data_IF_928235389838
#
_entry.id   IF_928235389838
#
_cell.length_a   1.000
_cell.length_b   1.000
_cell.length_c   1.000
_cell.angle_alpha   90.00
_cell.angle_beta   90.00
_cell.angle_gamma   90.00
#
_symmetry.space_group_name_H-M   'P 1'
#
loop_
_entity.id
_entity.type
_entity.pdbx_description
1 polymer ?
#
# COMPACT_ATOMS: atom_id res chain seq x y z
N UNK A 1 4.50 29.59 1.97
CA UNK A 1 5.23 28.28 2.07
C UNK A 1 4.57 27.42 2.21
N UNK A 2 5.33 26.66 1.83
CA UNK A 2 5.18 25.36 2.03
C UNK A 2 5.02 24.62 3.11
N UNK A 3 4.76 23.87 4.21
CA UNK A 3 4.77 22.66 4.58
C UNK A 3 4.71 21.31 4.51
N UNK A 4 5.91 20.54 5.00
CA UNK A 4 5.90 19.04 4.98
C UNK A 4 5.58 18.30 5.36
N UNK A 5 5.46 16.97 4.98
CA UNK A 5 4.79 15.82 5.90
C UNK A 5 6.11 14.54 5.54
N UNK A 6 6.93 14.33 5.30
CA UNK A 6 7.70 12.91 4.93
C UNK A 6 6.75 11.52 5.54
N UNK A 7 6.73 10.75 4.77
CA UNK A 7 5.99 9.51 4.92
C UNK A 7 6.96 8.42 5.11
N UNK A 8 6.42 7.24 5.71
CA UNK A 8 6.47 5.94 4.84
C UNK A 8 5.09 5.45 4.37
N UNK A 9 5.26 5.12 2.88
CA UNK A 9 4.10 4.59 2.15
C UNK A 9 3.13 3.21 3.36
N UNK A 10 2.19 2.71 3.11
CA UNK A 10 1.31 1.95 3.68
C UNK A 10 1.88 2.05 5.33
N UNK A 11 1.92 3.21 6.50
CA UNK A 11 2.25 3.37 7.35
C UNK A 11 0.75 4.44 8.52
N UNK A 12 0.33 3.22 9.29
CA UNK A 12 -0.55 3.84 9.73
C UNK A 12 -0.55 4.70 10.56
N UNK A 13 1.05 4.85 11.44
CA UNK A 13 0.98 6.27 11.97
C UNK A 13 1.22 7.37 10.82
N UNK A 14 2.12 7.12 9.80
CA UNK A 14 2.04 7.96 8.86
C UNK A 14 0.08 8.79 8.35
N UNK A 15 -0.50 7.80 8.48
CA UNK A 15 -2.03 7.56 7.82
C UNK A 15 -2.62 8.71 8.91
N UNK A 16 -2.37 8.06 10.54
CA UNK A 16 -3.09 8.76 11.40
C UNK A 16 -2.53 10.45 11.58
N UNK A 17 -1.30 10.82 11.54
CA UNK A 17 -0.73 11.91 12.33
C UNK A 17 -0.53 13.06 10.91
N UNK A 18 -1.13 12.65 9.55
CA UNK A 18 -1.17 13.42 8.25
C UNK A 18 -2.21 14.36 8.10
N UNK A 19 -3.23 14.01 9.00
CA UNK A 19 -4.66 14.33 9.19
C UNK A 19 -4.82 15.30 9.95
N UNK A 20 -3.65 15.10 11.35
CA UNK A 20 -3.58 16.10 12.35
C UNK A 20 -2.52 17.09 11.54
N UNK A 21 -1.99 16.69 11.45
CA UNK A 21 -0.49 17.91 10.36
C UNK A 21 -1.76 18.90 9.55
N UNK A 22 -2.06 18.14 8.52
CA UNK A 22 -3.35 18.99 7.79
C UNK A 22 -4.28 19.90 8.59
N UNK A 23 -4.71 19.16 9.85
CA UNK A 23 -5.54 20.15 10.54
C UNK A 23 -5.24 21.00 11.39
N UNK A 24 -3.55 21.17 11.21
CA UNK A 24 -2.76 22.42 12.36
C UNK A 24 -2.27 22.98 11.08
N UNK A 25 -1.39 22.67 10.01
CA UNK A 25 -1.19 23.67 9.28
C UNK A 25 -2.33 24.30 8.26
N UNK A 26 -3.57 23.76 8.29
CA UNK A 26 -4.66 23.99 7.23
C UNK A 26 -4.28 24.63 5.34
N UNK A 27 -3.54 24.02 5.50
CA UNK A 27 -3.47 24.50 3.86
C UNK A 27 -4.08 24.96 2.80
N UNK A 28 -4.10 26.06 1.90
CA UNK A 28 -4.84 26.00 0.66
C UNK A 28 -4.63 24.99 -0.45
N UNK A 29 -3.94 24.37 -0.23
CA UNK A 29 -3.97 23.06 -1.33
C UNK A 29 -2.81 21.79 -0.80
N UNK A 30 -3.11 20.62 -1.30
CA UNK A 30 -2.73 19.59 -0.94
C UNK A 30 -1.66 19.01 -2.16
N UNK A 31 -0.39 18.66 -2.60
CA UNK A 31 0.41 17.91 -2.83
C UNK A 31 0.83 16.56 -2.51
N UNK A 32 0.70 16.01 -3.17
CA UNK A 32 0.65 14.17 -2.72
C UNK A 32 1.35 13.23 -3.97
N UNK A 33 3.15 12.77 -3.43
CA UNK A 33 3.77 11.87 -4.02
C UNK A 33 2.98 11.10 -5.05
N UNK A 34 3.23 11.13 -6.41
CA UNK A 34 2.23 10.65 -7.45
C UNK A 34 2.09 11.11 -8.68
N UNK A 35 2.14 10.38 -9.35
CA UNK A 35 2.76 11.08 -11.00
C UNK A 35 1.44 12.49 -11.43
N UNK A 36 1.94 13.39 -11.62
CA UNK A 36 1.39 14.00 -11.66
C UNK A 36 0.10 14.25 -12.71
N UNK A 37 0.27 13.83 -13.63
CA UNK A 37 -1.05 13.55 -14.60
C UNK A 37 -2.23 12.74 -14.28
N UNK A 38 -2.26 11.69 -13.11
CA UNK A 38 -3.12 11.04 -12.68
C UNK A 38 -3.88 12.07 -11.51
N UNK A 39 -4.18 13.13 -11.46
CA UNK A 39 -4.47 13.93 -10.87
C UNK A 39 -5.95 13.89 -11.15
N UNK A 40 -6.54 13.26 -12.34
CA UNK A 40 -7.52 13.16 -12.35
C UNK A 40 -8.67 12.37 -11.76
N UNK A 41 -7.71 11.06 -11.17
CA UNK A 41 -8.34 9.58 -11.11
C UNK A 41 -8.50 10.04 -9.06
N UNK A 42 -8.33 10.72 -8.83
CA UNK A 42 -8.46 11.20 -7.11
C UNK A 42 -10.15 11.01 -7.01
N UNK A 43 -10.38 11.53 -7.45
CA UNK A 43 -11.66 11.60 -7.22
C UNK A 43 -12.43 10.32 -7.56
N UNK A 44 -12.51 9.31 -8.02
CA UNK A 44 -12.79 8.29 -7.77
C UNK A 44 -12.39 7.73 -7.20
N UNK A 45 -11.02 7.84 -6.90
CA UNK A 45 -10.13 6.97 -5.80
C UNK A 45 -10.99 7.36 -4.41
N UNK A 46 -11.06 8.06 -4.36
CA UNK A 46 -11.89 8.96 -3.08
C UNK A 46 -13.17 9.23 -2.99
N UNK A 47 -13.76 8.07 -4.05
CA UNK A 47 -15.10 7.87 -3.78
C UNK A 47 -15.97 7.17 -2.70
N UNK A 48 -16.98 7.43 -1.59
CA UNK A 48 -17.20 7.02 -0.47
C UNK A 48 -18.03 5.42 -0.78
N UNK A 49 -18.22 5.04 -2.17
CA UNK A 49 -18.07 3.48 -2.13
C UNK A 49 -17.18 2.88 -2.80
N UNK A 50 -15.80 3.18 -2.88
CA UNK A 50 -14.96 2.92 -3.04
C UNK A 50 -14.56 2.03 -1.50
N UNK A 51 -14.10 0.50 -1.84
CA UNK A 51 -13.62 -0.27 -0.23
C UNK A 51 -12.14 -0.26 -0.69
N UNK A 52 -11.41 -0.42 0.28
CA UNK A 52 -9.83 -0.62 -0.08
C UNK A 52 -9.26 -1.71 0.17
N UNK A 53 -8.19 -2.71 -0.47
CA UNK A 53 -7.02 -1.86 -1.10
C UNK A 53 -7.98 -1.58 -2.77
N UNK A 54 -7.51 -0.46 -3.25
CA UNK A 54 -7.39 -0.35 -4.61
C UNK A 54 -6.06 0.38 -4.88
N UNK A 55 -5.95 0.77 -6.48
CA UNK A 55 -5.02 1.06 -7.33
C UNK A 55 -4.79 2.03 -8.12
N UNK A 56 -4.20 3.03 -8.57
CA UNK A 56 -3.88 3.71 -9.68
C UNK A 56 -2.90 3.04 -10.40
N UNK A 57 -3.10 2.41 -11.53
CA UNK A 57 -2.68 1.89 -12.94
C UNK A 57 -1.86 2.98 -13.95
N UNK A 58 -1.10 3.29 -14.31
CA UNK A 58 -0.44 3.60 -15.32
C UNK A 58 -0.14 2.69 -16.67
N UNK A 59 0.08 2.90 -18.07
CA UNK A 59 0.42 1.63 -18.77
C UNK A 59 0.63 2.24 -20.52
N UNK A 60 1.85 1.52 -20.79
CA UNK A 60 1.98 1.70 -22.29
C UNK A 60 0.90 1.72 -23.10
N UNK A 61 0.44 2.46 -24.27
CA UNK A 61 -1.04 2.39 -25.00
C UNK A 61 -0.09 0.82 -26.04
N UNK A 62 1.39 0.79 -26.73
CA UNK A 62 2.14 -0.15 -27.35
C UNK A 62 2.40 -1.33 -26.29
N UNK A 63 3.08 -2.44 -27.29
CA UNK A 63 3.85 -3.36 -26.78
C UNK A 63 5.18 -3.17 -26.70
N UNK A 64 6.19 -3.78 -26.25
CA UNK A 64 6.04 -4.61 -24.69
C UNK A 64 5.14 -3.27 -23.62
N UNK A 65 3.76 -4.08 -22.87
CA UNK A 65 2.72 -3.13 -22.31
C UNK A 65 3.92 -3.12 -20.77
N UNK A 66 4.47 -1.54 -20.78
CA UNK A 66 5.12 -1.76 -19.36
C UNK A 66 3.81 -0.66 -18.28
N UNK A 67 3.86 -1.17 -17.08
CA UNK A 67 3.08 -0.40 -15.92
C UNK A 67 3.78 0.14 -14.85
N UNK A 68 2.86 1.02 -14.90
CA UNK A 68 3.24 1.41 -13.33
C UNK A 68 2.22 1.34 -12.31
N UNK A 69 2.17 1.22 -11.02
CA UNK A 69 1.09 1.09 -9.77
C UNK A 69 1.23 1.70 -8.70
N UNK A 70 0.43 2.14 -7.98
CA UNK A 70 0.39 3.16 -7.09
C UNK A 70 -1.09 2.49 -6.16
N UNK A 71 -0.64 0.97 -5.70
CA UNK A 71 -2.00 0.47 -4.70
C UNK A 71 -1.89 1.49 -3.36
N UNK A 72 -2.96 1.50 -2.75
CA UNK A 72 -3.08 2.24 -1.46
C UNK A 72 -4.64 1.40 -0.92
N UNK A 73 -4.22 1.34 0.42
CA UNK A 73 -4.79 0.98 1.89
C UNK A 73 -5.54 2.04 2.68
N UNK A 74 -6.41 1.77 3.08
CA UNK A 74 -7.17 2.59 4.29
C UNK A 74 -6.10 3.59 5.28
N UNK A 75 -4.60 2.89 5.14
CA UNK A 75 -3.62 3.26 6.29
C UNK A 75 -2.72 3.67 5.49
N UNK A 76 -2.56 3.83 4.06
CA UNK A 76 -2.34 4.90 3.16
C UNK A 76 -2.13 6.56 3.57
N UNK A 77 -0.82 7.31 3.93
CA UNK A 77 -0.98 8.26 4.05
C UNK A 77 -1.37 9.15 3.26
N UNK A 78 -0.89 8.81 1.99
CA UNK A 78 -0.98 9.64 0.70
C UNK A 78 -2.50 9.43 0.39
N UNK A 79 -3.42 8.60 0.66
CA UNK A 79 -4.82 8.18 0.63
C UNK A 79 -5.30 8.88 1.79
N UNK A 80 -5.29 9.24 3.14
CA UNK A 80 -6.14 10.05 3.61
C UNK A 80 -5.56 11.31 4.04
N UNK A 81 -4.80 11.73 3.15
CA UNK A 81 -4.56 12.93 2.93
C UNK A 81 -5.55 13.46 1.63
N UNK A 82 -5.60 12.39 0.42
CA UNK A 82 -6.94 12.76 -0.24
C UNK A 82 -7.63 12.97 0.11
N UNK A 83 -8.40 12.38 0.83
CA UNK A 83 -9.94 12.27 1.71
C UNK A 83 -9.90 13.17 2.95
N UNK A 84 -8.64 13.59 3.44
CA UNK A 84 -9.07 14.90 4.05
C UNK A 84 -9.27 16.53 3.23
N UNK A 85 -8.61 16.12 2.07
CA UNK A 85 -8.61 17.51 1.67
C UNK A 85 -10.02 17.41 0.98
N UNK A 86 -10.63 16.44 0.28
CA UNK A 86 -11.99 16.26 -0.25
C UNK A 86 -12.78 16.59 0.56
N UNK A 87 -12.72 15.94 1.69
CA UNK A 87 -13.86 16.60 2.98
C UNK A 87 -13.26 17.98 3.17
N UNK A 88 -12.81 18.83 3.21
CA UNK A 88 -12.53 19.97 3.34
C UNK A 88 -12.66 21.14 2.65
N UNK A 89 -12.60 20.14 1.23
CA UNK A 89 -12.90 21.40 -0.45
C UNK A 89 -11.75 21.52 -0.84
N UNK A 90 -10.26 21.08 -0.30
CA UNK A 90 -9.06 21.67 -0.58
C UNK A 90 -8.70 20.88 -2.16
N UNK A 91 -7.85 21.65 -2.94
CA UNK A 91 -7.73 21.68 -4.14
C UNK A 91 -6.11 20.18 -3.90
N UNK A 92 -6.26 19.13 -4.38
CA UNK A 92 -5.13 18.28 -3.87
C UNK A 92 -4.47 17.37 -5.21
N UNK A 93 -3.67 17.79 -5.44
CA UNK A 93 -2.79 17.39 -6.74
C UNK A 93 -1.64 16.62 -6.00
N UNK A 94 -1.23 15.73 -7.13
CA UNK A 94 0.19 14.68 -7.33
C UNK A 94 1.24 15.52 -8.08
N UNK A 95 2.59 15.55 -7.27
CA UNK A 95 3.17 15.97 -7.69
C UNK A 95 4.79 15.77 -8.20
N UNK A 96 4.57 14.53 -8.32
CA UNK A 96 6.07 13.84 -8.83
C UNK A 96 5.76 13.53 -10.73
N UNK A 97 6.64 12.95 -11.13
CA UNK A 97 7.01 12.75 -12.89
C UNK A 97 6.04 12.16 -13.04
N UNK A 98 5.61 12.51 -14.31
CA UNK A 98 4.27 12.20 -14.99
C UNK A 98 4.33 10.56 -15.58
N UNK A 99 3.54 9.74 -15.79
CA UNK A 99 3.15 7.98 -15.34
C UNK A 99 4.04 7.81 -16.74
N UNK A 100 3.99 8.75 -17.65
CA UNK A 100 5.29 8.90 -19.03
C UNK A 100 6.05 8.20 -19.29
N UNK A 101 6.60 9.23 -18.07
CA UNK A 101 8.05 9.54 -17.75
C UNK A 101 8.64 8.51 -17.23
N UNK A 102 8.03 7.75 -15.75
CA UNK A 102 8.15 6.82 -15.18
C UNK A 102 8.51 5.43 -15.99
N UNK A 103 7.37 5.11 -16.59
CA UNK A 103 7.64 3.97 -17.76
C UNK A 103 8.49 4.25 -19.01
N UNK A 104 9.21 5.10 -18.83
CA UNK A 104 10.33 5.72 -19.84
C UNK A 104 11.54 4.86 -19.10
N UNK A 105 11.82 5.26 -17.59
CA UNK A 105 12.86 5.28 -16.71
C UNK A 105 12.54 3.51 -16.53
N UNK A 106 11.58 2.91 -16.14
CA UNK A 106 11.28 1.51 -16.10
C UNK A 106 11.75 0.82 -17.25
N UNK A 107 11.45 1.35 -18.58
CA UNK A 107 12.13 0.33 -19.86
C UNK A 107 13.84 0.49 -19.58
N UNK A 108 14.30 1.45 -19.35
CA UNK A 108 16.13 1.25 -18.82
C UNK A 108 16.47 0.78 -17.91
N UNK A 109 15.93 0.73 -16.76
CA UNK A 109 15.92 -0.86 -15.87
C UNK A 109 15.66 -2.14 -16.45
N UNK A 110 14.59 -2.12 -17.08
CA UNK A 110 14.63 -3.67 -17.89
C UNK A 110 15.99 -4.07 -18.88
N UNK A 111 16.08 -2.59 -19.46
CA UNK A 111 16.90 -3.41 -20.63
C UNK A 111 18.37 -3.80 -19.91
N UNK A 112 18.77 -2.87 -18.73
CA UNK A 112 19.86 -3.32 -18.33
C UNK A 112 20.06 -4.56 -17.24
N UNK A 113 19.01 -5.57 -17.41
CA UNK A 113 18.95 -7.06 -17.10
C UNK A 113 19.55 -7.97 -17.94
N UNK A 114 20.67 -7.48 -19.20
CA UNK A 114 22.19 -7.94 -19.43
C UNK A 114 22.63 -8.21 -18.33
N UNK A 115 23.32 -9.58 -18.12
CA UNK A 115 24.40 -10.06 -16.71
C UNK A 115 25.39 -8.80 -16.68
N UNK A 116 25.17 -7.77 -15.95
CA UNK A 116 26.36 -6.95 -15.42
C UNK A 116 26.71 -7.85 -14.58
N UNK A 117 28.44 -7.37 -14.85
CA UNK A 117 29.55 -8.19 -13.87
C UNK A 117 29.07 -7.17 -12.91
N UNK A 118 29.94 -8.55 -11.58
CA UNK A 118 29.51 -8.37 -10.32
C UNK A 118 29.48 -6.82 -9.32
N UNK A 119 28.57 -5.74 -9.85
CA UNK A 119 28.66 -4.71 -9.02
C UNK A 119 28.60 -4.78 -7.39
N UNK A 120 29.66 -4.93 -6.84
CA UNK A 120 29.50 -4.58 -5.12
C UNK A 120 28.29 -4.49 -5.25
N UNK A 121 27.90 -5.14 -4.27
CA UNK A 121 26.63 -5.57 -3.34
C UNK A 121 27.08 -4.65 -2.33
N UNK A 122 26.94 -2.57 -2.47
CA UNK A 122 26.90 -1.75 -1.20
C UNK A 122 26.11 -2.18 -0.60
N UNK A 123 26.25 -1.90 1.00
CA UNK A 123 25.09 -2.36 1.73
C UNK A 123 24.45 -1.12 1.59
N UNK A 124 23.07 -1.21 1.67
CA UNK A 124 21.85 -0.68 1.67
C UNK A 124 21.72 0.36 3.39
N UNK A 125 21.71 1.89 3.08
CA UNK A 125 21.07 1.64 4.45
C UNK A 125 20.37 1.41 5.26
N UNK A 126 19.08 0.52 4.94
CA UNK A 126 18.51 -0.10 5.65
C UNK A 126 18.98 -1.65 6.30
N UNK A 127 19.97 -1.91 5.57
CA UNK A 127 20.61 -3.30 5.60
C UNK A 127 21.81 -2.74 7.09
N UNK A 128 22.17 -1.52 7.09
CA UNK A 128 23.05 -1.02 7.57
C UNK A 128 22.46 -0.66 9.03
N UNK A 129 21.48 -0.57 8.68
CA UNK A 129 20.53 0.12 10.34
C UNK A 129 19.85 -1.35 11.11
N UNK A 130 19.61 -2.29 9.73
CA UNK A 130 19.40 -3.69 10.56
C UNK A 130 20.57 -4.39 11.37
N UNK A 131 21.80 -4.24 10.89
CA UNK A 131 23.04 -4.85 11.53
C UNK A 131 23.14 -4.02 12.96
N UNK A 132 22.98 -2.72 12.97
CA UNK A 132 23.03 -1.82 14.25
C UNK A 132 22.37 -2.46 15.15
N UNK A 133 20.73 -2.32 14.57
CA UNK A 133 19.92 -2.06 15.58
C UNK A 133 19.51 -4.02 16.16
N UNK A 134 19.89 -4.90 15.22
CA UNK A 134 19.58 -6.08 15.46
C UNK A 134 18.20 -6.27 14.64
N UNK A 135 17.47 -5.64 14.36
CA UNK A 135 15.92 -5.63 14.02
C UNK A 135 15.67 -5.35 12.48
N UNK A 136 15.02 -6.05 11.98
CA UNK A 136 14.80 -6.05 10.81
C UNK A 136 14.27 -4.61 10.33
N UNK A 137 13.78 -3.69 9.21
CA UNK A 137 13.09 -2.72 9.15
C UNK A 137 11.77 -2.34 9.52
N UNK A 138 11.19 -3.15 9.22
CA UNK A 138 9.72 -3.36 9.58
C UNK A 138 9.67 -3.13 11.41
N UNK A 139 10.41 -3.83 11.57
CA UNK A 139 10.06 -4.29 13.82
C UNK A 139 10.84 -2.58 14.21
N UNK A 140 11.67 -2.38 13.46
CA UNK A 140 12.84 -1.22 13.69
C UNK A 140 11.52 0.17 13.43
N UNK A 141 11.10 -0.49 12.27
CA UNK A 141 9.77 0.98 11.95
C UNK A 141 8.56 0.85 13.06
N UNK A 142 8.27 -0.26 13.32
CA UNK A 142 7.17 -0.27 14.41
C UNK A 142 7.35 0.45 15.96
N UNK A 143 7.93 -0.06 16.50
CA UNK A 143 8.89 0.43 17.66
C UNK A 143 9.06 1.72 17.47
N UNK A 144 9.29 2.56 16.94
CA UNK A 144 9.54 4.20 16.71
C UNK A 144 8.85 4.84 16.39
N UNK A 145 8.13 4.26 15.06
CA UNK A 145 7.20 5.26 14.83
C UNK A 145 6.20 4.73 14.80
N UNK A 146 5.21 3.19 14.50
CA UNK A 146 4.13 2.86 14.55
C UNK A 146 3.70 2.93 15.90
N UNK A 147 4.22 3.18 16.69
CA UNK A 147 4.03 3.01 18.46
C UNK A 147 4.02 4.09 18.96
N UNK A 148 4.82 5.21 18.10
CA UNK A 148 4.68 6.77 18.87
C UNK A 148 3.41 7.42 19.34
N UNK A 149 3.09 7.94 20.44
CA UNK A 149 2.35 7.85 21.46
C UNK A 149 1.81 9.52 20.88
N UNK A 150 1.97 10.28 20.66
CA UNK A 150 1.35 11.58 20.09
C UNK A 150 2.08 11.99 19.04
N UNK A 151 1.32 13.01 18.81
CA UNK A 151 1.90 13.88 17.15
C UNK A 151 3.51 14.29 16.81
N UNK A 152 3.89 14.89 18.22
CA UNK A 152 5.08 15.96 18.00
C UNK A 152 6.16 14.64 18.15
N UNK A 153 6.20 14.08 18.89
CA UNK A 153 7.10 12.52 19.31
C UNK A 153 7.11 12.17 17.55
N UNK A 154 6.30 11.91 17.05
CA UNK A 154 5.87 10.85 15.81
C UNK A 154 7.09 11.83 14.58
N UNK A 155 6.94 13.25 14.72
CA UNK A 155 7.39 13.91 13.56
C UNK A 155 8.13 14.63 13.64
N UNK A 156 9.13 14.68 15.32
CA UNK A 156 10.02 14.55 15.40
C UNK A 156 11.26 13.54 15.02
N UNK A 157 11.00 12.28 14.89
CA UNK A 157 11.34 10.90 14.63
C UNK A 157 11.18 10.79 13.33
N UNK A 158 10.35 11.14 12.21
CA UNK A 158 9.67 11.23 11.26
C UNK A 158 10.74 11.72 9.94
N UNK A 159 11.12 13.11 10.60
CA UNK A 159 12.41 14.60 10.19
C UNK A 159 13.13 13.81 10.22
N UNK A 160 14.18 13.26 11.89
CA UNK A 160 15.32 12.93 11.54
C UNK A 160 15.72 11.83 10.72
N UNK A 161 14.46 10.63 10.83
CA UNK A 161 14.89 9.48 9.96
C UNK A 161 14.67 10.02 8.34
N UNK A 162 14.09 10.61 8.10
CA UNK A 162 14.14 11.22 6.66
C UNK A 162 15.50 11.98 6.21
N UNK A 163 16.19 12.43 7.38
CA UNK A 163 16.90 13.31 7.02
C UNK A 163 18.36 12.07 6.73
N UNK A 164 18.13 11.44 7.71
CA UNK A 164 19.69 10.20 7.70
C UNK A 164 19.16 9.49 7.04
N UNK A 165 18.35 8.90 6.57
CA UNK A 165 18.66 7.87 4.97
C UNK A 165 18.66 8.69 4.18
N UNK A 166 18.57 9.42 3.97
CA UNK A 166 19.24 10.98 2.89
C UNK A 166 20.55 10.67 2.66
N UNK A 167 21.17 11.42 4.36
CA UNK A 167 22.39 11.56 4.43
C UNK A 167 23.23 10.51 4.30
N UNK A 168 22.78 9.03 4.44
CA UNK A 168 23.31 7.87 4.48
C UNK A 168 23.02 6.89 2.84
N UNK A 169 22.41 7.30 2.13
CA UNK A 169 22.10 7.10 0.98
C UNK A 169 22.80 7.79 0.00
N UNK A 170 22.79 6.91 -1.32
CA UNK A 170 23.59 8.02 -2.47
C UNK A 170 22.19 8.24 -3.15
N UNK A 171 22.06 9.56 -3.80
CA UNK A 171 20.86 9.69 -4.63
C UNK A 171 21.21 9.89 -5.69
N UNK A 172 20.68 8.93 -6.61
CA UNK A 172 20.69 9.08 -8.03
C UNK A 172 20.37 10.21 -9.32
N UNK A 173 20.62 10.06 -10.47
CA UNK A 173 19.88 10.86 -11.18
C UNK A 173 18.80 10.78 -11.65
N UNK A 174 17.70 9.99 -11.34
CA UNK A 174 16.49 9.69 -11.18
C UNK A 174 15.45 10.08 -10.02
N UNK A 175 16.10 9.94 -8.78
CA UNK A 175 15.81 11.12 -7.82
C UNK A 175 15.78 12.42 -8.07
N UNK A 176 17.13 12.66 -7.98
CA UNK A 176 16.92 14.40 -8.63
C UNK A 176 16.41 14.87 -9.33
N UNK A 177 16.03 13.92 -11.05
CA UNK A 177 14.88 14.99 -11.52
C UNK A 177 13.36 14.69 -10.70
N UNK A 178 13.22 13.68 -9.95
CA UNK A 178 11.85 13.53 -9.13
C UNK A 178 11.30 14.59 -8.82
N UNK A 179 12.83 14.92 -7.69
CA UNK A 179 12.55 16.02 -6.68
C UNK A 179 12.65 17.25 -6.93
N UNK A 180 13.22 17.65 -8.27
CA UNK A 180 13.35 18.69 -9.45
C UNK A 180 11.71 18.99 -10.19
N UNK A 181 11.22 18.28 -10.60
CA UNK A 181 9.72 18.39 -10.53
C UNK A 181 9.07 18.37 -9.73
N UNK A 182 9.07 17.83 -8.19
CA UNK A 182 8.40 18.09 -6.92
C UNK A 182 9.00 19.46 -6.90
N UNK A 183 9.73 20.02 -6.93
CA UNK A 183 9.99 21.76 -6.80
C UNK A 183 9.44 22.61 -7.58
N UNK A 184 9.41 22.06 -8.86
CA UNK A 184 8.46 22.97 -9.86
C UNK A 184 7.09 22.77 -9.40
N UNK A 185 6.47 21.70 -9.13
CA UNK A 185 4.94 21.70 -8.58
C UNK A 185 4.88 22.34 -7.59
N UNK A 186 5.68 22.37 -6.53
CA UNK A 186 5.22 23.40 -5.57
C UNK A 186 5.34 24.43 -5.86
N UNK A 187 6.46 25.17 -6.41
CA UNK A 187 6.38 26.48 -6.80
C UNK A 187 5.08 26.65 -7.80
N UNK A 188 4.59 26.25 -8.68
CA UNK A 188 3.43 26.39 -9.28
C UNK A 188 2.14 26.46 -8.69
N UNK A 189 2.05 25.84 -7.69
CA UNK A 189 0.93 25.86 -6.78
C UNK A 189 0.85 26.29 -5.51
N UNK A 190 2.01 27.46 -4.88
CA UNK A 190 2.34 28.09 -4.00
C UNK A 190 1.95 29.37 -5.07
N UNK A 191 2.09 29.68 -6.43
CA UNK A 191 1.77 30.74 -7.15
C UNK A 191 0.10 30.64 -6.75
N UNK A 192 -0.27 29.86 -7.33
CA UNK A 192 -1.96 29.56 -7.68
C UNK A 192 -2.36 29.49 -6.17
N UNK A 193 -2.35 28.74 -5.68
CA UNK A 193 -3.04 28.90 -4.31
C UNK A 193 -2.56 29.30 -3.33
N UNK A 194 -1.39 30.18 -2.41
CA UNK A 194 -1.06 30.24 -1.64
C UNK A 194 0.26 29.32 -0.88
N UNK A 195 -0.17 28.67 0.35
CA UNK A 195 0.49 28.31 0.75
C UNK A 195 -0.19 26.52 0.88
N UNK A 196 0.71 25.23 0.77
CA UNK A 196 1.21 24.05 0.05
C UNK A 196 0.69 23.27 1.35
N UNK A 197 0.63 21.99 1.31
CA UNK A 197 1.26 20.63 2.32
C UNK A 197 1.47 20.06 1.43
N UNK A 198 3.40 19.43 1.62
CA UNK A 198 3.92 18.21 0.78
C UNK A 198 3.52 17.34 1.84
N UNK A 199 3.26 16.10 0.87
CA UNK A 199 2.70 14.62 1.32
C UNK A 199 3.52 13.60 0.93
N UNK A 200 4.93 13.89 0.93
CA UNK A 200 6.21 12.94 -0.20
C UNK A 200 6.99 11.49 1.09
N UNK A 201 7.07 11.03 0.43
CA UNK A 201 8.64 10.02 1.34
C UNK A 201 9.47 10.82 1.87
N UNK A 202 9.93 10.49 2.97
CA UNK A 202 10.84 10.91 4.36
C UNK A 202 11.94 11.43 3.61
N UNK A 203 12.01 10.38 2.39
CA UNK A 203 13.62 10.50 1.80
C UNK A 203 13.63 11.89 0.57
N UNK A 204 12.30 12.12 -0.20
CA UNK A 204 12.17 12.99 -0.87
C UNK A 204 11.54 14.12 -0.46
N UNK A 205 11.01 14.03 0.73
CA UNK A 205 10.90 15.24 1.91
C UNK A 205 11.84 15.93 2.48
N UNK A 206 13.30 15.15 2.63
CA UNK A 206 14.24 15.94 3.20
C UNK A 206 15.11 16.71 2.01
N UNK A 207 15.03 16.57 0.12
CA UNK A 207 15.73 17.03 -0.80
C UNK A 207 14.84 17.99 -1.66
N UNK A 208 13.89 18.07 -0.74
CA UNK A 208 12.55 19.18 -1.22
C UNK A 208 12.56 20.57 -0.15
N UNK A 209 12.69 19.96 0.83
CA UNK A 209 11.99 20.81 2.09
C UNK A 209 12.88 22.34 2.13
N UNK A 210 12.32 23.52 2.04
CA UNK A 210 13.00 24.47 1.97
C UNK A 210 13.83 24.79 0.63
N UNK A 211 13.57 24.04 -0.24
CA UNK A 211 14.59 24.31 -1.26
C UNK A 211 13.88 24.75 -2.46
N UNK A 212 14.37 26.54 -3.20
CA UNK A 212 13.23 26.89 -4.00
C UNK A 212 13.70 26.44 -5.29
N UNK A 213 12.54 26.38 -6.55
CA UNK A 213 12.78 26.11 -7.79
C UNK A 213 13.54 26.70 -8.47
N UNK A 214 14.71 26.03 -9.06
CA UNK A 214 15.64 26.83 -9.56
C UNK A 214 16.18 26.80 -11.22
N UNK A 215 16.62 27.53 -11.79
CA UNK A 215 16.83 27.36 -13.48
C UNK A 215 17.37 25.95 -13.70
N UNK A 216 18.39 25.04 -12.85
CA UNK A 216 18.03 23.56 -12.47
C UNK A 216 17.61 23.00 -12.86
N UNK A 217 16.51 22.89 -11.98
CA UNK A 217 15.51 22.30 -11.98
C UNK A 217 14.70 22.55 -13.61
N UNK A 218 14.25 23.81 -13.62
CA UNK A 218 13.74 24.09 -15.11
C UNK A 218 14.14 23.14 -16.08
N UNK A 219 15.79 23.25 -16.11
CA UNK A 219 16.43 22.47 -17.24
C UNK A 219 16.08 20.63 -17.61
N UNK A 220 16.07 20.60 -16.69
CA UNK A 220 16.12 19.04 -16.18
C UNK A 220 14.89 18.24 -16.42
N UNK A 221 13.61 19.60 -15.97
CA UNK A 221 12.15 19.03 -16.22
C UNK A 221 11.57 19.47 -17.21
N UNK A 222 12.10 20.33 -18.29
CA UNK A 222 11.58 20.84 -19.34
C UNK A 222 12.06 20.04 -20.32
N UNK A 223 13.04 19.00 -20.40
CA UNK A 223 13.39 17.81 -21.52
C UNK A 223 12.69 16.00 -20.98
N UNK A 224 11.85 16.33 -20.55
CA UNK A 224 11.07 15.12 -19.64
C UNK A 224 11.16 14.41 -20.93
N UNK A 225 11.84 13.01 -20.83
CA UNK A 225 11.45 12.33 -22.13
C UNK A 225 10.10 11.16 -21.37
N UNK A 226 9.34 11.13 -22.04
CA UNK A 226 7.53 10.87 -22.10
C UNK A 226 7.43 9.46 -23.10
N UNK A 227 6.75 8.32 -22.66
CA UNK A 227 5.99 7.64 -23.80
C UNK A 227 4.57 7.74 -23.69
N UNK A 228 3.72 7.67 -24.75
CA UNK A 228 1.99 7.39 -24.23
C UNK A 228 1.63 6.72 -23.30
N UNK A 229 0.75 6.98 -22.78
CA UNK A 229 0.35 6.26 -21.62
C UNK A 229 -0.96 6.23 -21.57
N UNK A 230 -2.07 5.61 -20.88
CA UNK A 230 -2.71 5.68 -20.22
C UNK A 230 -2.94 5.14 -18.57
N UNK A 231 -4.43 5.55 -18.18
CA UNK A 231 -4.61 5.32 -16.82
C UNK A 231 -5.73 4.80 -16.17
N UNK A 232 -5.65 3.87 -15.42
CA UNK A 232 -7.19 4.03 -14.91
C UNK A 232 -7.16 3.15 -13.71
N UNK A 233 -8.29 3.34 -12.10
CA UNK A 233 -8.39 2.62 -11.18
C UNK A 233 -8.84 0.96 -10.98
N UNK A 234 -8.05 0.53 -10.74
CA UNK A 234 -8.23 -1.06 -10.49
C UNK A 234 -8.77 -1.44 -8.72
N UNK A 235 -9.50 -2.33 -8.73
CA UNK A 235 -9.45 -3.09 -7.05
C UNK A 235 -7.87 -3.47 -7.32
N UNK A 236 -7.60 -3.65 -5.79
CA UNK A 236 -6.44 -4.51 -5.23
C UNK A 236 -6.97 -5.41 -4.55
N UNK A 237 -5.92 -6.34 -4.07
CA UNK A 237 -6.03 -7.13 -2.91
C UNK A 237 -4.71 -7.13 -1.88
N UNK A 238 -4.93 -7.14 -0.60
CA UNK A 238 -4.10 -7.93 0.29
C UNK A 238 -2.58 -8.50 0.27
N UNK A 239 -3.00 -9.79 -0.35
CA UNK A 239 -2.12 -10.50 -1.37
C UNK A 239 -1.32 -9.69 -2.25
N UNK A 240 -1.63 -8.98 -3.22
CA UNK A 240 -0.92 -8.58 -4.09
C UNK A 240 -0.43 -7.19 -3.67
N UNK A 241 -1.00 -6.56 -2.53
CA UNK A 241 -0.06 -5.23 -1.41
C UNK A 241 0.80 -5.49 -0.70
N UNK A 242 0.94 -7.37 -0.50
CA UNK A 242 2.26 -7.85 0.27
C UNK A 242 3.48 -7.97 -0.74
N UNK A 243 4.60 -7.70 0.05
CA UNK A 243 5.70 -7.75 -0.35
C UNK A 243 6.13 -9.03 -1.34
N UNK A 244 5.23 -10.34 -0.75
CA UNK A 244 4.92 -11.86 -1.21
C UNK A 244 5.08 -11.64 -2.93
N UNK A 245 4.28 -10.61 -3.38
CA UNK A 245 3.50 -10.02 -4.60
C UNK A 245 4.94 -10.03 -5.40
N UNK A 246 5.97 -9.37 -4.91
CA UNK A 246 7.18 -8.76 -5.29
C UNK A 246 7.02 -7.51 -6.09
N UNK A 247 6.28 -6.87 -5.38
CA UNK A 247 5.53 -5.36 -5.11
C UNK A 247 6.76 -4.42 -3.76
N UNK A 248 7.57 -3.88 -4.16
CA UNK A 248 8.60 -3.37 -3.22
C UNK A 248 8.38 -2.04 -2.51
N UNK A 249 7.44 -1.62 -2.87
CA UNK A 249 7.18 -0.44 -1.63
C UNK A 249 5.71 -1.19 -0.66
N UNK A 250 5.44 -2.64 -1.39
CA UNK A 250 4.33 -3.37 -0.51
C UNK A 250 4.38 -3.17 0.98
N UNK A 251 3.23 -3.42 1.86
CA UNK A 251 3.47 -3.72 2.97
C UNK A 251 3.59 -5.04 3.20
N UNK A 252 4.78 -5.78 4.31
CA UNK A 252 4.88 -7.11 4.52
C UNK A 252 3.46 -7.77 5.16
N UNK A 253 3.11 -7.30 6.45
CA UNK A 253 1.44 -7.87 6.68
C UNK A 253 0.29 -7.04 6.63
N UNK A 254 -0.46 -6.50 5.63
CA UNK A 254 -1.66 -5.56 5.48
C UNK A 254 -2.32 -5.59 6.43
N UNK A 255 -2.70 -7.20 6.30
CA UNK A 255 -3.72 -7.56 7.73
C UNK A 255 -3.57 -6.97 9.04
N UNK A 256 -2.81 -7.16 9.54
CA UNK A 256 -1.87 -6.71 10.87
C UNK A 256 -2.03 -5.36 10.82
N UNK A 257 -1.13 -4.49 9.73
CA UNK A 257 -1.42 -3.39 10.24
C UNK A 257 -2.88 -2.74 9.52
N UNK A 258 -3.45 -2.97 9.15
CA UNK A 258 -4.94 -2.55 9.11
C UNK A 258 -5.55 -3.16 10.34
N UNK A 259 -5.43 -3.67 11.22
CA UNK A 259 -5.93 -3.85 12.54
C UNK A 259 -5.10 -2.51 13.31
N UNK A 260 -3.45 -2.68 13.50
CA UNK A 260 -3.15 -1.21 13.68
C UNK A 260 -3.64 -0.50 13.62
N UNK A 261 -4.33 -0.17 12.73
CA UNK A 261 -4.95 1.49 11.88
C UNK A 261 -6.41 1.43 12.74
N UNK A 262 -6.68 0.36 12.07
CA UNK A 262 -8.14 0.45 13.43
C UNK A 262 -8.34 0.86 15.02
N UNK A 263 -7.36 0.27 15.40
CA UNK A 263 -6.84 0.50 16.85
C UNK A 263 -6.16 1.58 17.31
N UNK A 264 -5.73 2.02 16.52
CA UNK A 264 -5.02 3.58 16.82
C UNK A 264 -6.12 4.79 16.31
N UNK A 265 -7.01 4.41 15.30
CA UNK A 265 -8.06 5.36 15.17
C UNK A 265 -9.53 5.01 16.51
N UNK A 266 -9.65 4.58 16.94
CA UNK A 266 -10.30 4.05 18.22
C UNK A 266 -9.62 3.84 19.46
N UNK A 267 -8.26 5.38 19.18
CA UNK A 267 -7.95 5.05 20.72
C UNK A 267 -7.19 3.91 21.75
N UNK A 268 -7.24 3.07 21.18
CA UNK A 268 -6.99 1.81 22.15
C UNK A 268 -5.86 0.90 21.31
N UNK A 269 -4.49 1.78 21.05
CA UNK A 269 -3.59 0.49 20.23
C UNK A 269 -2.63 -0.48 20.32
N UNK A 270 -3.13 -0.20 22.16
CA UNK A 270 -2.62 -1.56 23.25
C UNK A 270 -3.73 -2.31 22.61
N UNK A 271 -4.09 -2.73 22.18
CA UNK A 271 -5.54 -3.77 21.72
C UNK A 271 -4.75 -4.49 21.07
N UNK A 272 -3.96 -3.80 19.88
CA UNK A 272 -3.34 -4.43 18.97
C UNK A 272 -2.92 -5.82 19.23
N UNK A 273 -2.31 -6.29 19.91
CA UNK A 273 -1.71 -7.31 20.33
C UNK A 273 -2.19 -8.32 21.15
N UNK A 274 -3.38 -7.80 22.13
CA UNK A 274 -4.28 -8.94 22.36
C UNK A 274 -5.10 -9.56 21.17
N UNK A 275 -5.29 -8.80 20.08
CA UNK A 275 -6.25 -9.01 19.31
C UNK A 275 -5.78 -9.75 18.17
N UNK A 276 -4.27 -9.71 18.21
CA UNK A 276 -3.26 -10.28 17.10
C UNK A 276 -3.35 -12.16 17.50
N UNK A 277 -2.55 -12.12 18.78
CA UNK A 277 -2.82 -13.40 19.39
C UNK A 277 -3.91 -13.97 19.90
N UNK A 278 -5.07 -13.62 19.84
CA UNK A 278 -6.86 -13.87 19.85
C UNK A 278 -7.43 -14.48 18.83
N UNK A 279 -6.95 -13.36 17.64
CA UNK A 279 -7.54 -14.21 16.37
C UNK A 279 -6.33 -15.01 15.84
N UNK A 280 -5.65 -15.47 16.36
CA UNK A 280 -4.56 -16.66 15.60
C UNK A 280 -5.19 -17.56 16.54
N UNK A 281 -5.22 -17.83 17.95
CA UNK A 281 -5.73 -18.70 18.30
C UNK A 281 -7.35 -19.36 18.20
N UNK A 282 -7.81 -18.34 17.50
CA UNK A 282 -9.82 -18.19 16.99
C UNK A 282 -9.21 -18.79 15.60
N UNK A 283 -8.34 -18.95 14.84
CA UNK A 283 -8.20 -19.47 13.91
C UNK A 283 -7.44 -20.96 13.77
N UNK A 284 -6.79 -21.14 14.67
CA UNK A 284 -6.60 -22.66 15.28
C UNK A 284 -7.71 -23.17 15.53
N UNK A 285 -8.53 -22.95 16.52
CA UNK A 285 -9.94 -23.68 16.99
C UNK A 285 -10.70 -23.66 16.06
N UNK A 286 -10.75 -22.92 15.02
CA UNK A 286 -11.88 -23.00 13.78
C UNK A 286 -11.54 -23.94 12.84
N UNK A 287 -10.00 -24.65 12.52
CA UNK A 287 -9.39 -25.56 11.76
C UNK A 287 -8.93 -26.92 12.45
N UNK A 288 -9.87 -27.06 13.98
CA UNK A 288 -9.75 -27.90 14.56
C UNK A 288 -8.36 -28.28 15.44
N UNK A 289 -7.39 -27.19 15.31
CA UNK A 289 -6.09 -27.61 16.21
C UNK A 289 -6.70 -26.84 17.47
N UNK A 290 -5.76 -27.39 18.72
CA UNK A 290 -5.63 -27.01 20.22
C UNK A 290 -5.08 -25.40 19.95
N UNK A 291 -5.73 -24.26 21.12
CA UNK A 291 -4.90 -23.19 21.25
C UNK A 291 -6.08 -22.83 22.28
N UNK A 292 -5.48 -22.98 23.61
CA UNK A 292 -6.13 -22.82 24.95
C UNK A 292 -5.44 -21.26 25.39
N UNK A 293 -6.44 -20.79 26.17
CA UNK A 293 -6.78 -19.15 26.64
C UNK A 293 -5.43 -19.35 27.33
N UNK A 294 -4.75 -20.05 28.05
CA UNK A 294 -3.14 -20.04 28.90
C UNK A 294 -2.30 -20.20 27.86
N UNK A 295 -2.04 -20.37 26.75
CA UNK A 295 -1.27 -20.26 25.94
C UNK A 295 -1.22 -18.82 25.36
N UNK A 296 -2.21 -17.94 25.00
CA UNK A 296 -2.48 -16.94 24.81
C UNK A 296 -1.98 -16.22 25.45
N UNK A 297 -2.34 -16.00 26.76
CA UNK A 297 -1.72 -15.34 27.99
C UNK A 297 -0.27 -15.54 28.26
N UNK A 298 -0.02 -17.01 28.26
CA UNK A 298 1.40 -16.46 28.44
C UNK A 298 2.18 -16.14 26.77
N UNK A 299 1.88 -16.39 25.56
CA UNK A 299 2.50 -15.65 24.85
C UNK A 299 1.99 -13.86 24.85
N UNK A 300 1.14 -13.41 25.54
CA UNK A 300 1.32 -12.14 25.51
C UNK A 300 2.32 -11.28 26.62
N UNK A 301 2.55 -12.44 27.56
CA UNK A 301 3.40 -12.25 28.53
C UNK A 301 5.13 -12.03 27.45
N UNK A 302 5.30 -13.30 26.89
CA UNK A 302 6.19 -13.28 26.26
C UNK A 302 6.61 -12.43 25.20
N UNK A 303 5.35 -11.89 24.33
CA UNK A 303 5.96 -10.03 23.44
C UNK A 303 6.26 -9.20 24.31
N UNK A 304 5.72 -9.18 25.28
CA UNK A 304 5.85 -7.97 25.96
C UNK A 304 7.15 -7.89 26.45
N UNK A 305 7.76 -9.19 27.04
CA UNK A 305 9.10 -9.07 27.86
C UNK A 305 10.22 -9.12 26.41
N UNK A 306 10.00 -9.85 25.10
CA UNK A 306 11.00 -9.77 24.27
C UNK A 306 10.43 -8.35 23.52
N UNK A 307 9.70 -7.35 23.54
CA UNK A 307 9.13 -6.13 22.90
C UNK A 307 10.57 -5.07 24.42
N UNK A 308 10.50 -5.33 25.53
CA UNK A 308 11.17 -4.87 26.80
C UNK A 308 12.59 -4.90 26.55
N UNK A 309 12.92 -5.97 26.22
CA UNK A 309 14.30 -6.16 25.79
C UNK A 309 14.65 -5.45 24.84
N UNK A 310 13.85 -4.99 23.50
CA UNK A 310 14.39 -4.42 21.94
C UNK A 310 13.71 -3.09 22.51
N UNK A 311 13.49 -2.85 23.65
CA UNK A 311 13.14 -0.89 24.27
C UNK A 311 11.97 -0.62 23.77
N UNK A 312 11.06 -1.23 23.30
CA UNK A 312 10.34 -1.21 22.72
C UNK A 312 8.99 -0.79 23.80
N UNK A 313 7.72 0.38 23.53
CA UNK A 313 6.53 0.54 23.98
C UNK A 313 5.55 -0.78 23.84
N UNK A 314 5.22 -1.37 23.05
CA UNK A 314 4.12 -2.17 22.76
C UNK A 314 5.27 -2.99 21.97
N UNK A 315 4.59 -4.75 21.70
CA UNK A 315 5.15 -5.67 20.94
C UNK A 315 4.86 -5.25 19.75
N UNK A 316 5.70 -5.39 18.97
CA UNK A 316 5.49 -5.64 16.90
C UNK A 316 5.26 -6.96 16.97
N UNK A 317 5.10 -6.63 15.50
CA UNK A 317 4.35 -7.94 15.20
C UNK A 317 5.13 -9.21 15.41
N UNK A 318 6.51 -9.24 14.99
CA UNK A 318 7.58 -10.17 15.22
C UNK A 318 7.62 -10.80 16.24
N UNK A 319 7.59 -9.53 17.34
CA UNK A 319 7.57 -10.06 19.15
C UNK A 319 6.54 -11.14 19.17
N UNK A 320 4.88 -10.93 18.81
CA UNK A 320 3.89 -11.58 18.84
C UNK A 320 4.11 -12.59 17.57
N UNK A 321 4.74 -13.02 16.55
CA UNK A 321 5.03 -14.03 16.13
C UNK A 321 5.89 -14.66 17.29
N UNK A 322 7.16 -14.15 17.43
CA UNK A 322 7.63 -15.02 17.51
C UNK A 322 7.11 -15.73 19.12
N UNK A 323 6.73 -15.11 19.62
CA UNK A 323 5.55 -15.46 21.36
C UNK A 323 4.89 -16.38 20.73
N UNK A 324 3.99 -16.46 19.62
CA UNK A 324 3.15 -17.38 19.13
C UNK A 324 3.59 -18.57 18.80
N UNK A 325 4.63 -18.60 18.01
CA UNK A 325 5.61 -19.78 17.55
C UNK A 325 5.92 -20.55 19.03
N UNK A 326 5.94 -19.37 19.74
CA UNK A 326 6.78 -20.54 21.42
C UNK A 326 5.57 -20.94 21.70
N UNK A 327 4.78 -20.21 21.79
CA UNK A 327 3.61 -20.70 22.62
C UNK A 327 2.27 -21.36 22.46
N UNK A 328 1.75 -21.18 21.27
CA UNK A 328 0.83 -21.39 20.30
C UNK A 328 0.97 -22.70 19.08
N UNK A 329 2.18 -22.23 18.96
CA UNK A 329 3.28 -22.88 17.89
C UNK A 329 3.91 -24.41 18.33
N UNK A 330 3.80 -24.59 19.89
CA UNK A 330 4.82 -25.21 20.40
C UNK A 330 6.09 -25.65 19.90
N UNK A 331 6.54 -23.95 19.39
CA UNK A 331 8.31 -24.15 18.95
C UNK A 331 8.28 -24.16 16.95
N UNK A 332 7.20 -24.78 16.90
CA UNK A 332 7.40 -24.67 14.89
C UNK A 332 6.72 -23.76 14.67
N UNK A 333 7.12 -22.72 13.72
CA UNK A 333 6.41 -22.05 12.82
C UNK A 333 5.05 -22.51 11.89
N UNK A 334 5.51 -23.47 11.58
CA UNK A 334 4.85 -24.66 10.41
C UNK A 334 3.51 -24.84 10.94
N UNK A 335 3.20 -25.19 12.69
CA UNK A 335 2.10 -25.15 13.15
C UNK A 335 0.97 -24.15 12.96
N UNK A 336 1.83 -22.82 13.47
CA UNK A 336 0.81 -21.73 12.68
C UNK A 336 0.47 -20.77 11.70
N UNK A 337 1.56 -21.46 10.56
CA UNK A 337 1.55 -20.75 9.40
C UNK A 337 0.51 -20.52 8.82
N UNK A 338 -0.23 -21.03 8.63
CA UNK A 338 -1.10 -20.93 8.11
C UNK A 338 -2.46 -19.38 8.63
N UNK A 339 -2.53 -19.56 9.99
CA UNK A 339 -2.82 -18.66 11.22
C UNK A 339 -2.35 -17.25 10.64
N UNK A 340 -0.92 -17.56 10.75
CA UNK A 340 -0.05 -16.32 10.79
C UNK A 340 -0.77 -15.80 8.72
N UNK A 341 -0.45 -16.46 8.03
CA UNK A 341 -0.90 -15.57 6.90
C UNK A 341 -2.35 -14.88 6.39
N UNK A 342 -3.03 -15.71 7.75
CA UNK A 342 -4.46 -15.19 7.30
C UNK A 342 -4.59 -14.14 7.91
N UNK A 343 -3.82 -13.51 9.35
CA UNK A 343 -4.01 -12.38 10.01
C UNK A 343 -3.23 -11.45 9.60
N UNK A 344 -2.03 -11.73 9.17
CA UNK A 344 -0.76 -10.70 8.82
C UNK A 344 -1.11 -10.38 7.21
N UNK A 345 -1.38 -11.27 6.69
CA UNK A 345 -1.93 -11.00 5.18
C UNK A 345 -3.37 -10.36 4.80
N UNK A 346 -4.17 -11.40 5.40
CA UNK A 346 -5.74 -11.29 4.79
C UNK A 346 -5.72 -11.55 3.74
N UNK A 347 -7.04 -11.48 3.57
CA UNK A 347 -7.91 -12.01 2.20
C UNK A 347 -8.56 -10.99 1.70
N UNK A 348 -8.29 -9.44 2.21
CA UNK A 348 -9.38 -8.45 1.58
C UNK A 348 -9.10 -8.28 0.36
N UNK A 349 -10.27 -7.94 -0.45
CA UNK A 349 -10.13 -7.76 -1.99
C UNK A 349 -10.89 -6.19 -1.92
N UNK A 350 -10.71 -4.74 -2.60
CA UNK A 350 -11.16 -4.05 -2.45
C UNK A 350 -12.10 -4.11 -3.91
N UNK A 351 -12.91 -2.76 -3.67
CA UNK A 351 -14.03 -2.53 -4.38
C UNK A 351 -14.16 -1.38 -4.96
N UNK A 352 -14.56 -1.21 -6.21
CA UNK A 352 -14.70 0.08 -7.15
C UNK A 352 -15.84 0.17 -7.84
N UNK A 353 -16.85 1.68 -7.20
CA UNK A 353 -18.23 1.54 -8.09
C UNK A 353 -18.48 1.46 -9.63
N UNK A 354 -19.33 1.01 -9.96
CA UNK A 354 -19.59 0.99 -11.17
C UNK A 354 -19.59 2.55 -11.62
N UNK A 355 -18.81 2.70 -12.92
CA UNK A 355 -18.78 4.13 -14.11
C UNK A 355 -17.56 4.71 -13.42
N UNK A 356 -16.43 3.69 -12.77
CA UNK A 356 -15.27 4.51 -12.30
C UNK A 356 -14.64 4.21 -13.06
N UNK A 357 -13.39 5.17 -13.46
CA UNK A 357 -12.27 5.26 -14.59
C UNK A 357 -11.54 3.29 -14.60
N UNK A 358 -12.77 2.73 -15.15
CA UNK A 358 -12.24 1.62 -15.45
C UNK A 358 -11.44 1.21 -17.11
N UNK A 359 -10.74 0.03 -17.28
CA UNK A 359 -10.24 -0.11 -18.64
C UNK A 359 -11.88 -1.39 -19.11
N UNK A 360 -11.91 -1.13 -20.38
CA UNK A 360 -13.15 -1.46 -21.09
C UNK A 360 -12.84 -3.37 -20.95
N UNK A 361 -12.14 -3.62 -20.53
CA UNK A 361 -11.96 -5.57 -20.37
C UNK A 361 -11.95 -5.45 -18.39
N UNK A 362 -12.13 -4.77 -17.61
CA UNK A 362 -12.46 -4.64 -16.71
C UNK A 362 -14.04 -4.87 -16.35
N UNK A 363 -14.64 -3.64 -17.44
CA UNK A 363 -16.15 -3.44 -17.38
C UNK A 363 -16.73 -4.95 -17.92
N UNK A 364 -16.25 -5.48 -18.93
CA UNK A 364 -16.44 -6.62 -19.53
C UNK A 364 -16.57 -7.63 -18.95
N UNK A 365 -15.45 -7.47 -17.79
CA UNK A 365 -15.40 -8.77 -16.76
C UNK A 365 -16.38 -8.27 -15.64
N UNK A 366 -16.25 -7.26 -15.03
CA UNK A 366 -17.50 -7.44 -13.82
C UNK A 366 -18.85 -7.46 -14.45
N UNK A 367 -19.76 -6.72 -15.77
CA UNK A 367 -20.69 -7.68 -16.52
C UNK A 367 -20.80 -8.50 -16.78
N UNK A 368 -20.11 -9.51 -17.51
CA UNK A 368 -20.14 -10.97 -17.12
C UNK A 368 -20.27 -11.72 -16.03
N UNK A 369 -19.49 -11.73 -14.90
CA UNK A 369 -19.86 -11.80 -13.56
C UNK A 369 -21.22 -11.54 -13.38
N UNK A 370 -21.28 -10.42 -13.44
CA UNK A 370 -23.38 -10.29 -13.24
C UNK A 370 -24.24 -11.06 -13.92
N UNK A 371 -24.08 -10.89 -15.33
CA UNK A 371 -24.53 -11.82 -16.40
C UNK A 371 -24.55 -13.42 -15.99
N UNK A 372 -23.18 -13.91 -15.27
CA UNK A 372 -23.48 -15.20 -14.64
C UNK A 372 -23.78 -15.20 -13.70
N UNK A 373 -24.29 -14.78 -12.78
CA UNK A 373 -24.61 -14.61 -11.26
C UNK A 373 -23.38 -15.55 -10.91
N UNK A 374 -22.33 -14.53 -10.46
CA UNK A 374 -20.84 -15.25 -10.09
C UNK A 374 -20.09 -14.18 -9.55
N UNK A 375 -20.77 -12.84 -8.94
CA UNK A 375 -19.98 -11.98 -8.42
C UNK A 375 -19.76 -13.01 -6.90
N UNK A 376 -20.67 -13.55 -6.40
CA UNK A 376 -20.27 -13.89 -5.15
C UNK A 376 -18.72 -15.03 -4.70
N UNK A 377 -18.44 -15.28 -6.18
CA UNK A 377 -17.42 -15.93 -6.22
C UNK A 377 -15.90 -15.46 -6.80
N UNK A 378 -16.40 -13.42 -6.35
CA UNK A 378 -15.14 -13.02 -6.66
C UNK A 378 -14.86 -12.22 -4.91
N UNK A 379 -14.17 -14.01 -4.76
CA UNK A 379 -13.46 -13.73 -3.28
C UNK A 379 -12.14 -14.16 -3.41
N UNK A 380 -11.42 -14.16 -2.55
CA UNK A 380 -9.39 -14.54 -2.88
C UNK A 380 -9.50 -16.34 -2.41
N UNK A 381 -10.77 -16.84 -2.06
CA UNK A 381 -11.01 -18.39 -1.24
C UNK A 381 -11.23 -19.35 -2.81
N UNK A 382 -10.59 -19.93 -3.22
CA UNK A 382 -11.63 -21.37 -3.56
C UNK A 382 -12.81 -21.82 -3.03
N UNK A 383 -13.75 -22.02 -4.50
CA UNK A 383 -15.00 -21.88 -4.01
C UNK A 383 -15.22 -23.29 -4.66
N UNK A 384 -16.02 -24.26 -4.91
CA UNK A 384 -16.32 -25.03 -5.39
C UNK A 384 -17.43 -24.95 -6.24
N UNK A 385 -17.51 -24.48 -7.80
CA UNK A 385 -19.07 -24.67 -8.29
C UNK A 385 -19.41 -25.79 -8.86
N UNK A 386 -20.32 -26.61 -8.85
CA UNK A 386 -20.83 -27.60 -9.67
C UNK A 386 -21.79 -26.72 -10.56
N UNK A 387 -21.39 -27.04 -11.60
CA UNK A 387 -21.94 -26.83 -13.31
C UNK A 387 -22.62 -28.28 -13.92
N UNK A 388 -24.28 -27.55 -14.16
CA UNK A 388 -24.82 -28.94 -14.95
C UNK A 388 -24.82 -28.41 -16.37
N UNK A 389 -24.12 -28.71 -17.38
CA UNK A 389 -24.27 -27.85 -18.75
C UNK A 389 -24.90 -28.40 -19.55
N UNK A 390 -26.68 -29.32 -18.67
CA UNK A 390 -27.23 -29.43 -19.81
C UNK A 390 -28.41 -28.33 -20.01
N UNK A 391 -29.45 -28.23 -20.88
CA UNK A 391 -30.31 -27.22 -21.09
C UNK A 391 -31.08 -27.44 -19.98
N UNK A 392 -31.52 -26.70 -18.94
CA UNK A 392 -32.18 -26.04 -17.98
C UNK A 392 -33.89 -26.15 -18.71
N UNK A 393 -34.60 -27.09 -18.52
CA UNK A 393 -35.91 -26.76 -19.39
C UNK A 393 -36.61 -26.42 -18.30
N UNK A 394 -36.98 -26.00 -16.82
CA UNK A 394 -37.47 -25.44 -16.12
C UNK A 394 -37.80 -23.74 -16.20
N UNK A 395 -36.64 -23.68 -17.01
CA UNK A 395 -37.12 -22.14 -16.96
C UNK A 395 -37.46 -21.56 -18.19
N UNK A 396 -37.83 -20.44 -18.20
CA UNK A 396 -38.96 -19.43 -19.25
C UNK A 396 -37.96 -18.81 -20.79
N UNK A 397 -36.52 -18.58 -20.04
CA UNK A 397 -35.49 -17.56 -20.84
C UNK A 397 -34.17 -18.68 -21.40
N UNK A 398 -33.65 -18.55 -22.94
CA UNK A 398 -33.04 -19.18 -23.07
C UNK A 398 -31.50 -18.98 -21.93
N UNK A 399 -31.09 -18.02 -21.84
CA UNK A 399 -30.41 -17.94 -21.04
C UNK A 399 -30.46 -18.44 -19.95
N UNK A 400 -31.44 -18.38 -19.08
CA UNK A 400 -31.35 -19.13 -18.06
C UNK A 400 -31.19 -20.61 -18.30
N UNK A 401 -32.04 -21.28 -19.02
CA UNK A 401 -31.71 -22.77 -19.53
C UNK A 401 -29.90 -23.27 -19.91
N UNK A 402 -29.61 -22.66 -20.35
CA UNK A 402 -27.84 -22.75 -20.85
C UNK A 402 -27.03 -21.96 -19.21
N UNK A 403 -27.38 -21.70 -18.52
CA UNK A 403 -26.43 -20.42 -18.01
C UNK A 403 -25.11 -20.76 -17.04
N UNK A 404 -25.01 -22.37 -16.46
CA UNK A 404 -24.34 -23.01 -16.30
C UNK A 404 -22.87 -23.76 -17.28
N UNK A 405 -23.79 -24.22 -18.52
CA UNK A 405 -22.71 -24.26 -19.55
C UNK A 405 -21.94 -22.44 -20.03
N UNK A 406 -22.50 -21.66 -20.23
CA UNK A 406 -22.05 -20.12 -20.40
C UNK A 406 -21.30 -20.12 -19.45
N UNK A 407 -21.17 -20.19 -17.72
CA UNK A 407 -20.56 -20.17 -17.17
C UNK A 407 -19.33 -21.13 -17.41
N UNK A 408 -19.30 -21.81 -17.65
CA UNK A 408 -18.22 -22.97 -18.26
C UNK A 408 -17.14 -22.53 -19.19
N UNK A 409 -17.89 -22.06 -20.49
CA UNK A 409 -17.14 -21.20 -21.21
C UNK A 409 -16.28 -19.75 -20.57
N UNK A 410 -16.82 -19.43 -20.24
CA UNK A 410 -16.23 -18.09 -19.27
C UNK A 410 -15.05 -18.55 -18.61
N UNK A 411 -15.40 -19.60 -17.87
CA UNK A 411 -14.55 -19.93 -17.29
C UNK A 411 -13.32 -20.79 -18.02
N UNK A 412 -13.39 -21.34 -19.02
CA UNK A 412 -12.12 -21.65 -19.66
C UNK A 412 -11.41 -20.47 -20.68
N UNK A 413 -12.42 -19.39 -21.07
CA UNK A 413 -12.06 -17.97 -21.30
C UNK A 413 -11.19 -17.69 -20.45
N UNK A 414 -11.12 -17.78 -19.32
CA UNK A 414 -10.45 -17.09 -18.42
C UNK A 414 -9.12 -17.62 -18.05
N UNK A 415 -9.06 -19.01 -17.98
CA UNK A 415 -7.69 -19.70 -18.16
C UNK A 415 -6.69 -19.56 -19.34
N UNK A 416 -7.50 -19.93 -20.32
CA UNK A 416 -6.65 -19.32 -21.94
C UNK A 416 -6.00 -17.88 -21.59
N UNK A 417 -6.90 -16.46 -20.84
CA UNK A 417 -6.32 -15.77 -21.09
C UNK A 417 -4.84 -15.27 -20.05
N UNK A 418 -4.71 -16.54 -19.09
CA UNK A 418 -3.99 -16.02 -18.53
C UNK A 418 -3.24 -17.53 -17.59
#
# INVERSE_FOLDING_TARGET
MAEYYGVRHLSPACAFYVREFLDRTKPKAVLIEGPSDLTHLIDGLCDHKVKLPAAILAYTTEAPVRTVMYPMAEFSPEYQAMVWAKRKGVPVEFCDLPSGSLLVAKEKENAKDEPEEEKVHEESVYEKIEKISGLDTDTFWEYRFEHAGNYDEFMAAAEEYGKSIREFSESDEHNELREAYMRRRIAETEEKYGTAAVITGAFHTAGIKDIPFSEKDRKLTDKLKTTDSKSTLMPYSYYRLSSRSGYGAGSRAPGYYEMLWRNRLSSTLENTAPEYLSRLAAYQRKNGYTASSAEVIEAMRLAETLAAMRSGRLPSMNDLRDAAVTCIGHGSFGEISLACADIEIGTKIGELPEGTVCTSVQEDFMHKLKELKLEKYRSASSEELALDLRENLRVKSEKSAFLDLNRSFFMHRLLEAG
#
